data_IF_484893464654
#
_entry.id   IF_484893464654
#
_cell.length_a   1.000
_cell.length_b   1.000
_cell.length_c   1.000
_cell.angle_alpha   90.00
_cell.angle_beta   90.00
_cell.angle_gamma   90.00
#
_symmetry.space_group_name_H-M   'P 1'
#
loop_
_entity.id
_entity.type
_entity.pdbx_description
1 polymer ?
#
# COMPACT_ATOMS: atom_id res chain seq x y z
N UNK A 1 11.38 -0.60 -1.04
CA UNK A 1 10.57 -0.21 -0.49
C UNK A 1 10.54 1.69 -1.26
N UNK A 2 10.91 1.88 -1.66
CA UNK A 2 10.92 3.23 -2.53
C UNK A 2 8.97 3.52 -2.88
N UNK A 3 8.47 3.15 -2.74
CA UNK A 3 7.23 3.35 -3.22
C UNK A 3 6.35 3.95 -2.18
N UNK A 4 6.75 3.67 -0.79
CA UNK A 4 6.11 4.21 0.49
C UNK A 4 6.69 5.73 0.76
N UNK A 5 8.22 5.89 0.05
CA UNK A 5 8.49 7.09 0.22
C UNK A 5 7.76 7.85 -0.60
N UNK A 6 7.93 7.95 -1.93
CA UNK A 6 7.19 8.71 -3.15
C UNK A 6 5.44 8.94 -2.36
N UNK A 7 4.95 7.60 -2.66
CA UNK A 7 3.52 7.87 -2.02
C UNK A 7 3.37 8.95 -0.85
N UNK A 8 4.15 9.07 0.06
CA UNK A 8 3.81 9.99 1.25
C UNK A 8 4.64 11.25 1.13
N UNK A 9 5.19 11.76 -0.73
CA UNK A 9 5.27 13.27 -0.93
C UNK A 9 6.57 13.37 -0.66
N UNK A 10 7.52 12.66 -0.46
CA UNK A 10 8.98 12.63 -0.01
C UNK A 10 9.88 12.10 -1.86
N UNK A 11 9.67 13.38 -2.37
CA UNK A 11 9.82 12.76 -3.97
C UNK A 11 11.54 13.25 -3.86
N UNK A 12 11.91 14.10 -3.23
CA UNK A 12 13.64 14.12 -3.09
C UNK A 12 14.02 13.03 -2.01
N UNK A 13 14.77 12.40 -1.84
CA UNK A 13 15.61 11.40 -0.94
C UNK A 13 16.39 12.51 0.36
N UNK A 14 16.56 13.26 -0.27
CA UNK A 14 18.05 14.34 0.59
C UNK A 14 16.76 14.70 1.90
N UNK A 15 15.21 15.02 1.78
CA UNK A 15 14.36 15.20 2.38
C UNK A 15 14.22 14.07 3.42
N UNK A 16 13.93 13.32 3.09
CA UNK A 16 13.55 11.78 3.49
C UNK A 16 14.44 11.72 4.26
N UNK A 17 15.66 11.74 4.25
CA UNK A 17 17.05 11.33 4.98
C UNK A 17 17.19 12.14 6.49
N UNK A 18 16.73 13.40 5.52
CA UNK A 18 16.98 14.48 6.73
C UNK A 18 15.66 14.13 7.81
N UNK A 19 14.38 13.87 7.24
CA UNK A 19 13.26 13.57 8.38
C UNK A 19 13.56 12.64 9.49
N UNK A 20 14.42 11.37 8.51
CA UNK A 20 14.68 10.38 9.44
C UNK A 20 16.01 10.45 10.29
N UNK A 21 16.18 11.14 10.03
CA UNK A 21 17.55 11.39 11.00
C UNK A 21 18.57 10.34 10.39
N UNK A 22 18.97 10.01 9.32
CA UNK A 22 20.64 9.04 8.44
C UNK A 22 20.64 9.68 6.98
N UNK A 23 21.37 9.39 6.56
CA UNK A 23 22.14 9.54 5.79
C UNK A 23 21.35 9.39 4.10
N UNK A 24 21.65 9.53 3.10
CA UNK A 24 20.69 9.47 1.52
C UNK A 24 20.91 8.06 1.37
N UNK A 25 22.53 7.49 1.49
CA UNK A 25 22.93 6.38 1.59
C UNK A 25 22.43 5.47 2.22
N UNK A 26 22.02 5.36 3.24
CA UNK A 26 21.17 4.46 3.88
C UNK A 26 20.19 4.30 3.77
N UNK A 27 19.00 5.57 3.05
CA UNK A 27 18.15 5.23 2.66
C UNK A 27 17.79 4.66 1.33
N UNK A 28 19.03 5.06 0.29
CA UNK A 28 19.01 3.97 -0.60
C UNK A 28 18.81 2.62 -0.62
N UNK A 29 19.81 2.45 0.18
CA UNK A 29 20.14 0.73 0.17
C UNK A 29 19.41 0.14 1.32
N UNK A 30 18.12 0.69 2.23
CA UNK A 30 17.29 0.11 2.27
C UNK A 30 15.75 0.18 1.48
N UNK A 31 15.76 1.16 0.35
CA UNK A 31 14.90 1.36 -0.43
C UNK A 31 14.93 0.12 -1.09
N UNK A 32 16.41 -0.08 -1.92
CA UNK A 32 17.44 -0.93 -2.90
C UNK A 32 17.04 -2.65 -2.38
N UNK A 33 17.02 -2.64 -1.06
CA UNK A 33 16.38 -4.07 -0.17
C UNK A 33 18.64 -4.72 0.32
N UNK A 34 20.11 -3.50 0.30
CA UNK A 34 20.53 -4.15 0.28
C UNK A 34 21.18 -3.86 1.76
N UNK A 35 20.08 -3.38 2.08
CA UNK A 35 20.20 -3.08 3.84
C UNK A 35 18.55 -3.04 4.32
N UNK A 36 18.74 -4.10 5.68
CA UNK A 36 17.32 -3.95 6.13
C UNK A 36 17.72 -3.09 7.38
N UNK A 37 16.36 -1.95 7.59
CA UNK A 37 15.88 -1.58 8.58
C UNK A 37 15.98 -2.49 10.21
N UNK A 38 16.51 -1.93 11.40
CA UNK A 38 15.49 -2.18 12.45
C UNK A 38 14.73 -2.31 12.90
N UNK A 39 14.22 -2.69 13.64
CA UNK A 39 12.42 -2.69 13.87
C UNK A 39 12.57 -1.35 14.46
N UNK A 40 13.52 -1.07 14.91
CA UNK A 40 13.07 0.62 15.40
C UNK A 40 13.12 1.78 14.81
N UNK A 41 14.14 1.51 13.80
CA UNK A 41 14.26 2.29 12.20
C UNK A 41 12.30 2.30 11.60
N UNK A 42 12.45 1.02 11.55
CA UNK A 42 11.25 0.83 10.87
C UNK A 42 9.92 1.69 11.25
N UNK A 43 9.90 1.37 12.55
CA UNK A 43 8.53 2.01 13.34
C UNK A 43 8.70 3.56 13.26
N UNK A 44 9.65 4.13 12.90
CA UNK A 44 10.62 5.65 12.56
C UNK A 44 9.79 6.11 11.41
N UNK A 45 10.56 4.87 9.93
CA UNK A 45 9.97 5.07 8.79
C UNK A 45 8.20 5.33 8.63
N UNK A 46 7.36 4.24 9.36
CA UNK A 46 6.21 3.96 8.73
C UNK A 46 5.46 5.26 9.52
N UNK A 47 6.14 5.88 10.74
CA UNK A 47 5.63 7.43 11.08
C UNK A 47 5.85 8.55 10.55
N UNK A 48 7.00 8.39 9.62
CA UNK A 48 7.41 9.60 8.81
C UNK A 48 6.07 9.75 8.03
N UNK A 49 6.65 8.22 6.89
CA UNK A 49 5.79 7.86 6.11
C UNK A 49 4.39 8.19 5.95
N UNK A 50 3.85 7.78 7.30
CA UNK A 50 2.14 7.69 7.47
C UNK A 50 1.55 6.50 6.73
N UNK A 51 2.74 5.21 6.89
CA UNK A 51 2.39 4.02 6.20
C UNK A 51 2.47 3.13 7.17
N UNK A 52 1.36 2.13 7.29
CA UNK A 52 1.45 1.07 8.52
C UNK A 52 2.71 0.28 8.54
N UNK A 53 3.41 -0.03 9.59
CA UNK A 53 4.63 -0.86 9.31
C UNK A 53 4.46 -2.52 8.98
N UNK A 54 3.20 -2.98 8.68
CA UNK A 54 2.86 -4.19 8.35
C UNK A 54 3.29 -3.90 6.47
N UNK A 55 3.06 -2.45 6.30
CA UNK A 55 2.77 -2.58 4.76
C UNK A 55 3.77 -2.45 4.34
N UNK A 56 5.11 -1.69 4.71
CA UNK A 56 6.58 -1.26 4.56
C UNK A 56 7.19 -3.04 4.34
N UNK A 57 6.35 -4.07 5.02
CA UNK A 57 7.21 -5.05 4.92
C UNK A 57 6.84 -6.31 4.00
N UNK A 58 6.22 -5.89 3.36
CA UNK A 58 5.30 -6.60 2.62
C UNK A 58 6.47 -6.76 0.44
N UNK A 59 6.54 -7.26 0.21
CA UNK A 59 7.71 -8.51 -1.03
C UNK A 59 7.29 -6.77 -1.67
N UNK A 60 5.94 -6.66 -2.42
CA UNK A 60 5.45 -5.84 -3.00
C UNK A 60 4.55 -4.50 -2.39
N UNK A 61 4.51 -3.28 -3.43
CA UNK A 61 4.04 -2.30 -2.82
C UNK A 61 2.51 -3.03 -2.96
N UNK A 62 1.55 -2.44 -1.89
CA UNK A 62 0.15 -3.22 -2.05
C UNK A 62 -0.74 -2.11 -3.08
N UNK A 63 -1.50 -3.48 -3.58
CA UNK A 63 -2.38 -2.43 -4.65
C UNK A 63 -2.99 -1.52 -4.00
N UNK A 64 -3.24 -0.47 -4.16
CA UNK A 64 -4.27 0.78 -4.20
C UNK A 64 -5.41 0.32 -3.54
N UNK A 65 -6.07 1.04 -2.43
CA UNK A 65 -7.61 0.67 -1.76
C UNK A 65 -8.66 -0.04 -3.00
N UNK A 66 -8.72 -1.09 -3.40
CA UNK A 66 -10.10 -1.29 -3.78
C UNK A 66 -11.26 -0.96 -2.98
N UNK A 67 -11.93 -0.47 -3.72
CA UNK A 67 -13.24 0.69 -2.80
C UNK A 67 -14.26 -0.45 -2.56
N UNK A 68 -14.34 -0.81 -1.14
CA UNK A 68 -14.88 -1.67 -0.20
C UNK A 68 -16.01 -1.79 -1.34
N UNK A 69 -15.92 -3.25 -2.07
CA UNK A 69 -17.65 -3.52 -3.39
C UNK A 69 -18.36 -3.50 -1.97
N UNK A 70 -19.51 -2.72 -2.67
CA UNK A 70 -20.98 -2.31 -2.02
C UNK A 70 -21.50 -3.95 -2.69
N UNK A 71 -21.75 -4.49 -1.26
CA UNK A 71 -22.76 -5.58 -2.17
C UNK A 71 -23.81 -5.40 -1.44
N UNK A 72 -24.08 -4.54 -1.17
CA UNK A 72 -25.58 -4.29 -0.31
C UNK A 72 -26.50 -4.85 -1.55
N UNK A 73 -26.93 -5.73 -1.60
CA UNK A 73 -28.13 -6.11 -2.65
C UNK A 73 -29.77 -4.71 -2.44
N UNK A 74 -29.79 -4.11 -3.08
CA UNK A 74 -31.33 -3.47 -3.16
C UNK A 74 -31.84 -4.23 -3.65
N UNK A 75 -33.06 -4.80 -2.06
CA UNK A 75 -34.13 -5.84 -2.07
C UNK A 75 -35.01 -5.19 -3.26
N UNK A 76 -35.31 -5.64 -3.96
CA UNK A 76 -36.13 -5.39 -5.89
C UNK A 76 -35.35 -5.50 -7.44
N UNK A 77 -34.49 -6.07 -7.20
CA UNK A 77 -33.63 -6.44 -8.22
C UNK A 77 -34.14 -8.01 -8.26
N UNK A 78 -35.30 -8.18 -8.89
CA UNK A 78 -35.67 -9.44 -9.62
C UNK A 78 -34.78 -10.20 -10.26
N UNK A 79 -35.02 -11.32 -9.64
CA UNK A 79 -34.17 -12.46 -10.39
C UNK A 79 -34.79 -13.31 -11.50
N UNK A 80 -34.79 -12.32 -12.70
CA UNK A 80 -35.49 -13.17 -13.87
C UNK A 80 -34.77 -14.38 -14.63
N UNK A 81 -34.50 -15.25 -13.42
CA UNK A 81 -34.15 -16.84 -13.88
C UNK A 81 -35.43 -17.14 -15.32
N UNK A 82 -34.77 -16.49 -16.48
CA UNK A 82 -35.58 -16.53 -17.20
C UNK A 82 -34.95 -18.54 -18.13
N UNK A 83 -35.88 -19.30 -17.54
CA UNK A 83 -35.87 -20.93 -18.16
C UNK A 83 -36.24 -20.67 -19.11
N UNK A 84 -35.90 -20.75 -19.99
CA UNK A 84 -35.79 -21.87 -21.27
C UNK A 84 -35.94 -23.13 -21.81
N UNK A 85 -38.02 -22.86 -21.31
CA UNK A 85 -38.38 -24.05 -21.65
C UNK A 85 -40.04 -23.51 -22.02
N UNK A 86 -40.79 -23.66 -23.29
CA UNK A 86 -41.26 -24.69 -23.94
C UNK A 86 -41.52 -24.04 -25.72
N UNK A 87 -41.08 -24.88 -26.23
CA UNK A 87 -41.67 -25.16 -27.37
C UNK A 87 -42.70 -26.68 -27.12
N UNK A 88 -43.79 -25.80 -27.71
CA UNK A 88 -45.10 -26.59 -28.52
C UNK A 88 -46.68 -25.62 -28.87
#
# INVERSE_FOLDING_TARGET
>A
MQWARKSAGFHDISLAAKRLGTSEMTVSKWEDGSLQPTIKQLRKIAKTYKRPLAVLLLPEPPKEFDALRDFRRIAGSEDVDMVASTRR
#
